data_IF_150891063231
#
_entry.id   IF_150891063231
#
_cell.length_a   1.000
_cell.length_b   1.000
_cell.length_c   1.000
_cell.angle_alpha   90.00
_cell.angle_beta   90.00
_cell.angle_gamma   90.00
#
_symmetry.space_group_name_H-M   'P 1'
#
loop_
_entity.id
_entity.type
_entity.pdbx_description
1 polymer ?
#
# COMPACT_ATOMS: atom_id res chain seq x y z
N UNK A 1 -14.74 12.24 20.68
CA UNK A 1 -13.91 11.17 20.49
C UNK A 1 -12.74 11.10 20.69
N UNK A 2 -12.36 10.58 21.78
CA UNK A 2 -10.94 10.86 22.18
C UNK A 2 -9.90 9.64 21.06
N UNK A 3 -9.05 10.61 20.43
CA UNK A 3 -8.20 9.90 19.46
C UNK A 3 -7.32 8.61 20.61
N UNK A 4 -7.09 8.17 19.80
CA UNK A 4 -6.56 6.44 20.24
C UNK A 4 -5.00 7.41 20.78
N UNK A 5 -4.45 7.55 22.20
CA UNK A 5 -3.23 7.64 22.21
C UNK A 5 -2.31 6.78 21.63
N UNK A 6 -1.22 7.11 19.78
CA UNK A 6 -0.18 5.91 19.73
C UNK A 6 0.94 5.91 19.93
N UNK A 7 0.83 6.82 20.79
CA UNK A 7 2.46 7.18 21.45
C UNK A 7 2.61 5.90 22.32
N UNK A 8 1.19 4.91 22.96
CA UNK A 8 1.36 3.39 23.40
C UNK A 8 1.96 2.84 22.78
N UNK A 9 1.70 2.53 21.31
CA UNK A 9 2.06 1.63 20.70
C UNK A 9 3.20 1.58 20.01
N UNK A 10 4.66 1.05 21.16
CA UNK A 10 5.94 1.41 20.91
C UNK A 10 6.45 0.76 19.68
N UNK A 11 5.73 -0.56 19.68
CA UNK A 11 6.14 -1.36 18.57
C UNK A 11 5.73 -1.66 17.32
N UNK A 12 4.86 -0.23 17.14
CA UNK A 12 4.23 0.56 15.77
C UNK A 12 5.71 1.40 14.89
N UNK A 13 6.25 2.09 16.64
CA UNK A 13 7.67 3.02 15.73
C UNK A 13 8.96 1.95 15.28
N UNK A 14 8.90 0.68 15.55
CA UNK A 14 9.56 -0.58 15.10
C UNK A 14 9.32 -0.89 13.91
N UNK A 15 8.48 -1.12 13.34
CA UNK A 15 7.52 -2.00 12.44
C UNK A 15 6.01 -1.53 12.22
N UNK A 16 5.34 -0.90 11.35
CA UNK A 16 6.25 -0.64 10.52
C UNK A 16 7.33 0.94 10.41
N UNK A 17 6.64 1.54 11.33
CA UNK A 17 7.60 3.17 11.36
C UNK A 17 6.43 3.90 11.63
N UNK A 18 6.48 4.86 11.98
CA UNK A 18 5.59 6.26 12.37
C UNK A 18 6.05 7.10 11.19
N UNK A 19 4.37 7.67 10.83
CA UNK A 19 4.42 8.84 10.02
C UNK A 19 4.53 10.10 11.09
N UNK A 20 5.60 10.82 10.28
CA UNK A 20 5.47 12.86 11.45
C UNK A 20 4.15 13.24 10.72
N UNK A 21 3.28 13.07 11.96
CA UNK A 21 2.16 13.89 11.97
C UNK A 21 1.86 15.44 11.77
N UNK A 22 3.14 16.08 12.33
CA UNK A 22 3.32 17.25 12.13
C UNK A 22 4.08 17.99 11.06
N UNK A 23 4.53 16.92 10.18
CA UNK A 23 5.15 17.38 8.72
C UNK A 23 4.47 16.99 7.95
N UNK A 24 3.88 15.75 8.25
CA UNK A 24 2.90 14.94 6.97
C UNK A 24 1.63 15.71 6.55
N UNK A 25 1.01 16.16 5.86
CA UNK A 25 -0.22 16.44 5.74
C UNK A 25 -1.42 15.38 5.37
N UNK A 26 -2.74 15.07 6.03
CA UNK A 26 -3.64 14.51 5.61
C UNK A 26 -4.31 14.84 4.46
N UNK A 27 -4.68 13.30 3.43
CA UNK A 27 -5.77 14.36 2.58
C UNK A 27 -6.53 14.20 3.07
N UNK A 28 -7.68 15.78 2.77
CA UNK A 28 -9.26 15.53 3.36
C UNK A 28 -9.80 14.57 2.02
N UNK A 29 -10.10 14.47 1.35
CA UNK A 29 -10.92 13.38 0.36
C UNK A 29 -9.39 13.20 -0.52
N UNK A 30 -9.16 11.97 -0.57
CA UNK A 30 -8.91 11.09 -2.02
C UNK A 30 -9.42 10.26 -3.03
N UNK A 31 -9.96 10.38 -3.98
CA UNK A 31 -10.71 9.35 -4.83
C UNK A 31 -9.42 8.29 -5.35
N UNK A 32 -10.04 7.25 -4.81
CA UNK A 32 -9.28 5.91 -5.46
C UNK A 32 -9.90 5.12 -6.67
N UNK A 33 -9.34 4.98 -7.97
CA UNK A 33 -10.68 4.60 -8.96
C UNK A 33 -10.15 2.90 -8.75
N UNK A 34 -11.38 2.00 -8.72
CA UNK A 34 -10.40 0.66 -8.86
C UNK A 34 -10.97 0.10 -10.20
N UNK A 35 -10.39 -0.06 -11.14
CA UNK A 35 -10.61 -1.03 -11.93
C UNK A 35 -11.37 -2.24 -11.79
N UNK A 36 -12.61 -2.85 -12.28
CA UNK A 36 -13.51 -4.15 -11.73
C UNK A 36 -13.09 -4.49 -12.62
N UNK A 37 -12.43 -4.64 -14.17
CA UNK A 37 -12.25 -5.49 -14.97
C UNK A 37 -10.63 -6.23 -15.00
N UNK A 38 -9.71 -5.40 -14.30
CA UNK A 38 -8.40 -6.19 -13.65
C UNK A 38 -8.43 -7.09 -13.23
N UNK A 39 -7.59 -8.16 -13.91
CA UNK A 39 -7.26 -9.59 -13.00
C UNK A 39 -6.30 -9.27 -12.96
N UNK A 40 -5.66 -10.09 -11.61
CA UNK A 40 -4.06 -10.81 -11.30
C UNK A 40 -4.10 -12.28 -12.47
N UNK A 41 -2.46 -11.72 -12.80
CA UNK A 41 -2.20 -13.30 -13.71
C UNK A 41 -2.43 -14.56 -13.09
N UNK A 42 -3.33 -15.04 -14.14
CA UNK A 42 -3.93 -16.65 -14.18
C UNK A 42 -3.04 -17.47 -13.73
N UNK A 43 -3.29 -18.39 -12.94
CA UNK A 43 -2.14 -19.19 -12.29
C UNK A 43 -1.45 -20.21 -13.17
N UNK A 44 -2.03 -20.46 -14.89
CA UNK A 44 -1.67 -21.32 -15.50
C UNK A 44 -0.86 -21.21 -15.96
N UNK A 45 -0.04 -19.88 -16.11
CA UNK A 45 1.11 -20.12 -17.12
C UNK A 45 2.41 -19.35 -15.92
N UNK A 46 2.19 -19.84 -14.42
CA UNK A 46 3.54 -19.46 -14.06
C UNK A 46 3.59 -20.78 -13.24
N UNK A 47 2.40 -21.93 -13.28
CA UNK A 47 2.28 -23.05 -12.32
C UNK A 47 2.75 -22.64 -10.73
N UNK A 48 1.77 -21.41 -10.75
CA UNK A 48 1.76 -21.11 -9.56
C UNK A 48 0.41 -21.79 -8.50
N UNK A 49 0.55 -22.58 -7.25
CA UNK A 49 -0.41 -23.26 -6.51
C UNK A 49 -1.63 -22.45 -6.15
N UNK A 50 -2.45 -21.25 -6.35
CA UNK A 50 -2.83 -20.42 -5.90
C UNK A 50 -2.54 -18.91 -6.75
N UNK A 51 -3.97 -18.66 -7.19
CA UNK A 51 -4.54 -17.32 -7.72
C UNK A 51 -4.24 -16.21 -6.88
N UNK A 52 -3.83 -15.14 -6.89
CA UNK A 52 -3.87 -14.09 -5.44
C UNK A 52 -5.00 -13.23 -6.14
N UNK A 53 -5.94 -12.74 -5.11
CA UNK A 53 -6.95 -12.42 -5.34
C UNK A 53 -6.66 -10.40 -6.26
N UNK A 54 -7.19 -9.68 -6.99
CA UNK A 54 -6.73 -8.78 -7.36
C UNK A 54 -6.38 -7.39 -6.18
N UNK A 55 -5.39 -7.13 -6.46
CA UNK A 55 -5.13 -5.90 -5.05
C UNK A 55 -4.68 -4.59 -5.74
N UNK A 56 -5.21 -3.73 -5.52
CA UNK A 56 -5.22 -2.28 -5.93
C UNK A 56 -4.38 -1.42 -4.84
N UNK A 57 -3.28 -1.06 -5.46
CA UNK A 57 -3.00 0.09 -4.49
C UNK A 57 -3.18 1.47 -4.70
N UNK A 58 -3.48 1.99 -3.37
CA UNK A 58 -4.08 3.20 -3.82
C UNK A 58 -3.26 4.71 -3.43
N UNK A 59 -1.87 4.59 -3.13
CA UNK A 59 -1.30 5.49 -2.99
C UNK A 59 -1.11 6.40 -1.61
N UNK A 60 -1.86 5.66 -0.92
CA UNK A 60 -1.89 6.22 0.32
C UNK A 60 -1.70 5.43 1.30
N UNK A 61 -1.49 6.11 2.73
CA UNK A 61 -1.01 5.27 3.77
C UNK A 61 -1.75 6.12 5.21
N UNK A 62 -2.08 5.05 5.92
CA UNK A 62 -3.24 5.11 7.35
C UNK A 62 -1.69 5.75 8.31
N UNK A 63 -1.42 6.18 9.28
CA UNK A 63 -0.88 6.71 10.50
C UNK A 63 -1.31 5.44 11.56
N UNK A 64 -0.21 4.89 12.77
CA UNK A 64 -0.50 4.43 13.45
C UNK A 64 -1.91 4.50 14.13
N UNK A 65 -3.22 3.85 14.59
CA UNK A 65 -4.17 3.94 15.25
C UNK A 65 -5.11 4.46 14.50
N UNK A 66 -4.39 5.75 13.69
CA UNK A 66 -5.70 6.78 12.94
C UNK A 66 -6.59 6.00 12.08
N UNK A 67 -8.20 6.94 12.47
CA UNK A 67 -9.35 6.42 11.63
C UNK A 67 -9.16 6.66 10.16
N UNK A 68 -9.50 5.73 9.24
CA UNK A 68 -9.39 5.45 7.80
C UNK A 68 -10.91 5.56 7.69
N UNK A 69 -11.49 6.40 7.10
CA UNK A 69 -13.30 6.52 6.37
C UNK A 69 -12.51 5.84 4.84
N UNK A 70 -13.29 5.14 4.49
CA UNK A 70 -13.85 4.85 3.25
C UNK A 70 -14.73 5.00 2.71
N UNK A 71 -15.34 5.72 1.76
CA UNK A 71 -16.64 5.79 1.18
C UNK A 71 -17.22 4.97 -0.29
N UNK A 72 -18.05 4.42 -0.25
CA UNK A 72 -18.07 3.95 -1.45
C UNK A 72 -19.88 3.67 -1.74
N UNK A 73 -19.84 4.94 -2.57
CA UNK A 73 -21.27 5.45 -3.08
C UNK A 73 -21.81 4.35 -3.95
N UNK A 74 -21.69 3.40 -4.58
CA UNK A 74 -22.56 2.09 -5.26
C UNK A 74 -22.43 0.89 -4.59
N UNK A 75 -23.57 0.13 -4.41
CA UNK A 75 -23.67 -1.31 -3.61
C UNK A 75 -22.89 -2.59 -4.74
N UNK A 76 -21.73 -2.16 -4.44
CA UNK A 76 -20.63 -3.34 -4.67
C UNK A 76 -19.98 -3.88 -4.47
N UNK A 77 -20.54 -5.44 -4.23
CA UNK A 77 -19.45 -6.36 -3.66
C UNK A 77 -18.07 -7.00 -3.86
N UNK A 78 -17.76 -7.77 -2.95
CA UNK A 78 -16.28 -8.44 -2.82
C UNK A 78 -15.25 -7.42 -2.85
N UNK A 79 -15.28 -6.02 -2.41
CA UNK A 79 -14.33 -5.05 -2.12
C UNK A 79 -13.81 -5.04 -0.61
N UNK A 80 -12.72 -5.37 -0.48
CA UNK A 80 -12.07 -5.46 0.64
C UNK A 80 -10.92 -4.43 0.80
N UNK A 81 -10.72 -3.67 1.92
CA UNK A 81 -10.06 -2.22 2.43
C UNK A 81 -8.76 -3.22 3.44
N UNK A 82 -7.66 -3.21 3.11
CA UNK A 82 -7.01 -3.56 4.03
C UNK A 82 -5.76 -2.14 3.96
N UNK A 83 -5.25 -2.22 5.57
CA UNK A 83 -4.13 -1.05 5.89
C UNK A 83 -2.80 -2.18 6.36
N UNK A 84 -1.75 -1.85 5.62
CA UNK A 84 -0.59 -3.05 6.10
C UNK A 84 -0.83 -3.91 5.09
N UNK A 85 1.22 -3.99 4.52
CA UNK A 85 1.52 -5.04 3.75
C UNK A 85 1.63 -6.09 3.78
N UNK A 86 2.17 -6.64 5.07
CA UNK A 86 2.74 -7.65 5.99
C UNK A 86 2.01 -8.85 5.87
N UNK A 87 0.82 -9.18 5.59
CA UNK A 87 -0.10 -9.92 5.54
C UNK A 87 0.13 -11.72 6.00
N UNK A 88 1.71 -11.92 5.89
CA UNK A 88 2.39 -13.42 6.36
C UNK A 88 1.58 -13.51 7.76
N UNK A 89 0.94 -14.14 8.52
CA UNK A 89 1.36 -14.41 10.11
C UNK A 89 1.93 -15.11 10.61
N UNK A 90 3.15 -14.43 11.62
CA UNK A 90 4.44 -15.45 11.69
C UNK A 90 3.95 -15.43 13.44
N UNK A 91 2.92 -16.38 13.94
CA UNK A 91 2.47 -16.90 15.46
C UNK A 91 3.13 -17.85 15.50
N UNK A 92 3.38 -18.38 14.69
CA UNK A 92 3.75 -19.88 14.76
C UNK A 92 5.31 -19.81 15.56
N UNK A 93 5.87 -18.41 14.73
CA UNK A 93 7.63 -18.21 15.29
C UNK A 93 7.69 -17.37 16.45
N UNK A 94 6.51 -17.21 17.50
CA UNK A 94 6.73 -16.65 18.23
C UNK A 94 7.25 -17.21 19.71
N UNK A 95 7.88 -16.34 20.24
CA UNK A 95 9.34 -16.60 20.99
C UNK A 95 10.80 -17.28 20.07
N UNK A 96 10.52 -17.27 19.21
CA UNK A 96 11.57 -16.80 18.27
C UNK A 96 12.84 -15.50 18.48
N UNK A 97 14.34 -15.65 18.65
CA UNK A 97 14.37 -14.26 18.63
C UNK A 97 14.88 -13.44 17.79
N UNK A 98 14.04 -13.96 16.80
CA UNK A 98 14.43 -13.45 15.04
C UNK A 98 13.52 -12.35 14.69
N UNK A 99 12.56 -12.14 15.83
CA UNK A 99 10.79 -11.52 15.50
C UNK A 99 11.06 -10.29 15.66
N UNK A 100 11.48 -9.53 13.93
CA UNK A 100 11.51 -8.22 13.88
C UNK A 100 10.30 -7.36 14.12
N UNK A 101 8.84 -7.75 14.10
CA UNK A 101 8.02 -7.35 14.41
C UNK A 101 6.94 -8.19 14.41
N UNK A 102 5.63 -7.81 15.43
CA UNK A 102 4.53 -8.70 15.78
C UNK A 102 4.04 -9.47 14.81
N UNK A 103 3.72 -10.47 15.07
CA UNK A 103 3.23 -11.51 14.23
C UNK A 103 2.16 -11.09 13.47
N UNK A 104 1.29 -10.47 13.59
CA UNK A 104 -0.02 -9.78 13.00
C UNK A 104 -0.09 -8.21 13.29
N UNK A 105 0.00 -7.92 12.22
CA UNK A 105 0.52 -6.20 11.90
C UNK A 105 -0.66 -5.84 10.86
N UNK A 106 -1.57 -6.58 10.02
CA UNK A 106 -2.57 -6.44 9.07
C UNK A 106 -3.86 -6.20 9.78
N UNK A 107 -4.50 -5.27 9.36
CA UNK A 107 -5.75 -4.90 9.15
C UNK A 107 -6.55 -5.33 7.83
N UNK A 108 -8.01 -5.77 8.03
CA UNK A 108 -8.74 -6.06 6.67
C UNK A 108 -9.96 -5.65 7.14
N UNK A 109 -10.99 -5.58 6.38
CA UNK A 109 -12.30 -4.90 6.45
C UNK A 109 -12.95 -5.20 5.12
N UNK A 110 -14.33 -5.89 4.80
CA UNK A 110 -15.41 -5.80 3.82
C UNK A 110 -15.75 -4.50 3.16
N UNK A 111 -15.99 -3.67 2.15
CA UNK A 111 -16.92 -2.62 2.13
C UNK A 111 -17.74 -2.67 1.75
N UNK A 112 -19.10 -2.19 2.32
CA UNK A 112 -19.95 -1.95 1.88
C UNK A 112 -20.99 -0.45 1.74
N UNK A 113 -21.66 -0.77 0.76
CA UNK A 113 -22.23 0.77 0.14
C UNK A 113 -22.61 1.57 1.30
N UNK A 114 -21.90 2.98 1.16
CA UNK A 114 -22.06 4.09 2.08
C UNK A 114 -20.50 4.35 2.79
N UNK A 115 -20.57 4.81 4.53
CA UNK A 115 -19.40 4.90 5.22
C UNK A 115 -18.81 3.85 5.58
N UNK A 116 -17.92 3.46 5.05
CA UNK A 116 -17.06 2.49 6.24
C UNK A 116 -15.44 3.09 6.62
N UNK A 117 -15.23 2.97 7.89
CA UNK A 117 -14.07 2.97 9.09
C UNK A 117 -13.45 2.08 9.60
N UNK A 118 -12.32 2.18 9.18
CA UNK A 118 -10.68 1.29 9.83
C UNK A 118 -9.96 1.58 10.34
N UNK A 119 -9.21 1.11 10.81
CA UNK A 119 -7.85 1.04 12.13
C UNK A 119 -7.11 0.10 11.95
N UNK A 120 -5.57 0.30 12.38
CA UNK A 120 -4.87 -0.52 12.13
C UNK A 120 -3.71 0.28 13.27
N UNK A 121 -3.57 -0.55 14.41
CA UNK A 121 -2.52 0.00 15.66
C UNK A 121 -1.03 0.08 14.91
N UNK A 122 -0.78 -0.42 13.91
CA UNK A 122 0.56 -0.21 13.30
C UNK A 122 0.74 0.67 12.53
N UNK A 123 -0.80 1.00 11.82
CA UNK A 123 -0.87 1.82 10.60
C UNK A 123 -0.14 1.24 9.64
N UNK A 124 0.15 1.84 8.21
CA UNK A 124 0.46 0.68 6.89
C UNK A 124 -0.04 1.40 5.49
N UNK A 125 0.34 0.90 4.68
CA UNK A 125 -0.05 1.58 3.21
C UNK A 125 -1.60 0.84 3.05
N UNK A 126 -2.50 1.76 2.32
CA UNK A 126 -3.74 0.86 2.49
C UNK A 126 -3.41 0.28 0.66
N UNK A 127 -4.14 -0.92 0.74
CA UNK A 127 -4.66 -1.35 -0.54
C UNK A 127 -6.23 -2.04 -0.68
N UNK A 128 -6.85 -2.01 -1.42
CA UNK A 128 -8.13 -2.45 -1.82
C UNK A 128 -8.04 -3.80 -2.61
N UNK A 129 -8.66 -4.89 -1.86
CA UNK A 129 -8.53 -5.93 -2.71
C UNK A 129 -9.85 -6.40 -3.18
N UNK A 130 -9.81 -6.72 -3.84
CA UNK A 130 -11.11 -7.96 -5.02
C UNK A 130 -11.25 -9.34 -5.23
N UNK A 131 -12.51 -9.55 -3.88
CA UNK A 131 -12.65 -11.38 -4.29
C UNK A 131 -12.82 -11.82 -5.71
N UNK A 132 -13.10 -12.96 -5.86
CA UNK A 132 -12.76 -13.66 -7.10
C UNK A 132 -14.63 -13.42 -7.61
N UNK A 133 -15.30 -13.70 -6.62
CA UNK A 133 -16.85 -13.44 -6.84
C UNK A 133 -17.14 -11.80 -7.31
N UNK A 134 -16.76 -11.08 -7.25
CA UNK A 134 -17.09 -9.54 -7.11
C UNK A 134 -17.21 -8.94 -9.29
N UNK A 135 -18.35 -9.00 -9.14
CA UNK A 135 -18.84 -8.49 -10.57
C UNK A 135 -18.03 -7.39 -11.49
N UNK A 136 -17.63 -7.44 -12.81
CA UNK A 136 -16.84 -6.43 -13.36
C UNK A 136 -18.21 -5.86 -13.89
N UNK A 137 -17.80 -4.42 -13.08
CA UNK A 137 -19.32 -3.19 -13.13
C UNK A 137 -18.25 -2.13 -13.97
N UNK A 138 -16.69 -1.93 -14.13
CA UNK A 138 -16.00 -1.12 -14.79
C UNK A 138 -15.30 -0.15 -13.68
N UNK A 139 -15.07 1.13 -13.79
CA UNK A 139 -14.68 1.74 -12.74
C UNK A 139 -15.35 1.90 -11.61
N UNK A 140 -14.76 1.58 -10.68
CA UNK A 140 -15.24 1.79 -8.85
C UNK A 140 -15.09 2.92 -8.02
N UNK A 141 -15.20 4.44 -8.02
CA UNK A 141 -14.61 5.10 -7.00
C UNK A 141 -14.95 5.19 -5.59
N UNK A 142 -14.16 5.29 -5.20
CA UNK A 142 -13.63 5.02 -3.66
C UNK A 142 -13.16 6.53 -3.09
N UNK A 143 -13.73 6.92 -2.07
CA UNK A 143 -13.34 8.27 -1.43
C UNK A 143 -13.04 7.60 -0.13
N UNK A 144 -11.44 8.26 0.14
CA UNK A 144 -10.80 8.00 1.26
C UNK A 144 -10.38 9.24 1.79
N UNK A 145 -10.43 9.34 2.92
CA UNK A 145 -10.49 10.60 4.01
C UNK A 145 -9.48 9.62 5.24
N UNK A 146 -8.77 10.73 5.78
CA UNK A 146 -7.73 10.22 7.30
C UNK A 146 -6.30 10.04 6.42
N UNK A 147 -6.38 9.64 5.51
CA UNK A 147 -4.67 9.11 4.80
C UNK A 147 -3.57 10.16 4.63
N UNK A 148 -2.35 9.37 4.70
CA UNK A 148 -1.34 10.19 4.19
C UNK A 148 -1.14 9.83 2.64
N UNK A 149 -0.73 11.12 1.92
CA UNK A 149 -0.54 10.22 0.55
C UNK A 149 1.18 9.53 0.80
N UNK A 150 0.97 8.56 0.01
CA UNK A 150 2.31 7.78 -0.19
C UNK A 150 3.04 8.19 -1.69
N UNK A 151 4.24 8.93 -1.38
CA UNK A 151 5.14 8.92 -2.78
C UNK A 151 5.37 7.67 -3.54
N UNK A 152 4.61 7.08 -4.10
CA UNK A 152 4.55 6.11 -4.68
C UNK A 152 5.53 6.57 -6.20
N UNK A 153 6.08 5.29 -6.72
CA UNK A 153 6.94 5.36 -8.45
C UNK A 153 5.75 3.99 -8.91
N UNK A 154 5.53 5.38 -10.38
CA UNK A 154 4.41 4.96 -10.58
C UNK A 154 5.09 5.00 -12.19
N UNK A 155 5.73 3.81 -13.02
CA UNK A 155 6.15 4.14 -14.36
C UNK A 155 5.19 4.56 -15.33
N UNK A 156 5.59 6.19 -16.17
CA UNK A 156 5.10 6.38 -17.20
C UNK A 156 4.25 7.48 -16.35
N UNK A 157 4.39 7.90 -15.13
CA UNK A 157 3.32 9.14 -14.48
C UNK A 157 4.16 9.47 -13.79
N UNK A 158 4.84 9.01 -13.05
CA UNK A 158 5.62 9.76 -12.04
C UNK A 158 7.16 10.51 -12.89
N UNK A 159 7.02 12.08 -12.29
CA UNK A 159 8.50 12.38 -13.02
C UNK A 159 9.43 12.07 -11.66
N UNK A 160 10.63 12.02 -12.29
CA UNK A 160 11.31 11.27 -11.34
C UNK A 160 12.29 12.09 -10.42
N UNK A 161 12.12 13.75 -10.88
CA UNK A 161 12.80 14.83 -9.98
C UNK A 161 12.29 15.14 -9.06
N UNK A 162 10.79 15.39 -9.15
CA UNK A 162 10.00 15.49 -8.16
C UNK A 162 9.99 14.52 -7.37
N UNK A 163 9.90 13.20 -7.87
CA UNK A 163 9.35 12.05 -6.80
C UNK A 163 10.64 11.67 -5.78
N UNK A 164 12.11 12.04 -6.50
CA UNK A 164 13.68 12.47 -6.00
C UNK A 164 13.10 12.86 -4.29
N UNK A 165 12.75 14.40 -4.96
CA UNK A 165 12.78 14.96 -3.72
C UNK A 165 11.59 14.80 -2.81
N UNK A 166 10.04 14.47 -3.03
CA UNK A 166 9.59 13.83 -2.31
C UNK A 166 9.83 13.02 -1.04
N UNK A 167 10.77 11.74 -1.75
CA UNK A 167 11.04 10.78 -0.79
C UNK A 167 12.23 11.26 0.20
N UNK A 168 12.80 12.14 -0.36
CA UNK A 168 14.28 13.29 0.95
C UNK A 168 13.20 13.46 2.27
N UNK A 169 12.32 14.01 1.86
CA UNK A 169 11.21 14.58 2.60
C UNK A 169 10.19 14.30 3.29
N UNK A 170 9.54 12.98 2.72
CA UNK A 170 8.58 12.48 3.41
C UNK A 170 9.03 11.34 4.50
N UNK A 171 7.89 11.24 5.80
CA UNK A 171 8.21 10.67 6.84
C UNK A 171 7.04 8.93 6.65
N UNK A 172 6.25 8.77 5.73
CA UNK A 172 5.72 7.85 5.21
C UNK A 172 6.81 7.00 4.80
N UNK A 173 6.96 5.58 6.33
CA UNK A 173 7.55 4.78 5.95
C UNK A 173 7.69 3.60 4.86
N UNK A 174 6.32 3.38 4.08
CA UNK A 174 6.86 2.15 2.91
C UNK A 174 5.35 3.02 2.20
N UNK A 175 6.61 2.63 0.82
CA UNK A 175 5.72 3.13 -0.37
C UNK A 175 5.46 2.18 -1.35
N UNK A 176 5.07 2.38 -2.25
CA UNK A 176 5.02 1.26 -3.75
C UNK A 176 6.16 2.04 -5.21
N UNK A 177 6.80 0.84 -5.78
CA UNK A 177 7.17 1.02 -6.52
C UNK A 177 6.42 0.12 -7.85
N UNK A 178 5.65 0.90 -8.72
CA UNK A 178 4.69 0.30 -9.62
C UNK A 178 5.08 0.09 -10.97
N UNK A 179 5.23 -1.24 -11.66
CA UNK A 179 5.17 -0.99 -13.03
C UNK A 179 3.75 -1.26 -13.95
N UNK A 180 3.64 -1.46 -14.85
CA UNK A 180 2.40 -2.22 -15.53
C UNK A 180 1.73 -3.60 -15.04
N UNK A 181 2.51 -4.33 -14.78
CA UNK A 181 2.24 -5.65 -14.05
C UNK A 181 2.98 -5.76 -12.77
N UNK A 182 3.43 -5.16 -11.83
CA UNK A 182 4.07 -5.69 -10.82
C UNK A 182 4.29 -4.14 -10.12
N UNK A 183 4.37 -4.58 -8.84
CA UNK A 183 4.62 -3.79 -7.46
C UNK A 183 5.14 -3.90 -6.63
N UNK A 184 6.07 -3.61 -6.36
CA UNK A 184 6.77 -3.53 -5.05
C UNK A 184 6.96 -2.61 -4.11
N UNK A 185 6.68 -3.08 -2.52
CA UNK A 185 6.12 -2.42 -1.81
C UNK A 185 8.09 -2.37 -1.25
N UNK A 186 8.47 -1.24 -0.54
CA UNK A 186 9.28 -0.69 -0.07
C UNK A 186 9.33 0.16 1.41
N UNK A 187 10.35 -0.05 1.71
CA UNK A 187 10.57 0.81 2.92
C UNK A 187 11.45 2.65 2.20
N UNK A 188 10.71 3.65 2.95
CA UNK A 188 11.60 4.47 2.10
C UNK A 188 12.79 4.89 2.61
N UNK A 189 12.85 4.19 3.96
CA UNK A 189 14.07 4.16 4.10
C UNK A 189 15.54 3.68 3.21
N UNK A 190 15.48 2.92 2.60
CA UNK A 190 16.39 2.49 2.12
C UNK A 190 16.19 3.43 0.22
N UNK A 191 15.43 3.93 0.24
CA UNK A 191 15.08 4.85 -1.01
C UNK A 191 15.70 6.01 -0.45
N UNK A 192 15.48 6.37 0.74
CA UNK A 192 17.36 7.61 0.87
C UNK A 192 18.35 7.86 0.78
N UNK A 193 18.34 5.81 1.03
CA UNK A 193 19.85 6.03 1.44
C UNK A 193 20.43 5.71 -0.03
N UNK A 194 19.26 5.32 -0.85
CA UNK A 194 20.16 4.86 -2.47
C UNK A 194 20.25 6.63 -2.95
N UNK A 195 19.26 6.97 -2.58
CA UNK A 195 19.15 8.69 -3.63
C UNK A 195 20.27 9.71 -2.98
N UNK A 196 20.60 9.10 -1.33
CA UNK A 196 21.59 9.95 -0.99
C UNK A 196 22.91 9.88 -1.87
N UNK A 197 23.55 7.95 -1.95
CA UNK A 197 24.42 7.24 -2.23
C UNK A 197 24.58 7.80 -4.22
N UNK A 198 23.59 7.41 -4.80
CA UNK A 198 23.86 7.54 -6.31
C UNK A 198 22.81 8.76 -6.92
N UNK A 199 22.28 9.68 -6.34
CA UNK A 199 21.42 10.50 -7.02
C UNK A 199 20.47 10.28 -7.74
N UNK A 200 20.29 10.92 -8.69
CA UNK A 200 18.93 10.65 -10.21
C UNK A 200 19.22 9.52 -10.76
N UNK A 201 20.61 8.86 -10.81
CA UNK A 201 20.77 8.02 -11.94
C UNK A 201 20.37 7.10 -11.03
N UNK A 202 20.19 6.72 -9.62
CA UNK A 202 19.17 5.82 -8.85
C UNK A 202 17.96 5.40 -9.65
N UNK A 203 17.42 6.60 -9.87
CA UNK A 203 15.97 6.59 -9.81
C UNK A 203 15.33 6.33 -11.54
N UNK A 204 16.44 6.50 -12.44
CA UNK A 204 16.57 5.89 -13.82
C UNK A 204 16.66 4.82 -13.88
N UNK A 205 17.48 4.18 -12.94
CA UNK A 205 17.87 2.56 -13.19
C UNK A 205 16.50 1.70 -12.54
N UNK A 206 15.60 2.54 -10.77
CA UNK A 206 14.40 2.02 -10.99
C UNK A 206 13.75 1.89 -11.76
N UNK A 207 13.52 3.27 -12.61
CA UNK A 207 12.85 3.15 -14.14
C UNK A 207 12.75 1.64 -14.87
N UNK A 208 14.10 1.76 -15.36
CA UNK A 208 14.45 0.21 -15.95
C UNK A 208 14.27 -0.81 -15.48
N UNK A 209 14.52 -1.27 -14.41
CA UNK A 209 14.28 -2.16 -13.86
C UNK A 209 12.94 -2.64 -13.43
N UNK A 210 11.70 -1.86 -13.28
CA UNK A 210 10.50 -1.88 -13.18
C UNK A 210 9.62 -2.17 -14.82
N UNK A 211 10.59 -1.55 -15.76
CA UNK A 211 10.06 -1.88 -17.02
C UNK A 211 10.27 -3.65 -17.62
N UNK A 212 11.83 -3.87 -17.16
CA UNK A 212 12.10 -5.00 -17.20
C UNK A 212 11.32 -5.93 -16.54
N UNK A 213 11.37 -6.05 -15.11
CA UNK A 213 9.83 -7.35 -14.53
C UNK A 213 8.52 -6.81 -14.80
N UNK A 214 8.21 -6.19 -15.55
CA UNK A 214 7.00 -5.70 -16.47
C UNK A 214 6.63 -6.52 -17.33
N UNK A 215 8.15 -7.02 -18.81
CA UNK A 215 8.36 -7.26 -19.74
C UNK A 215 8.46 -8.66 -19.13
N UNK A 216 8.86 -9.54 -18.39
CA UNK A 216 9.65 -10.44 -17.92
C UNK A 216 8.27 -11.04 -17.72
N UNK A 217 7.23 -10.14 -16.57
CA UNK A 217 6.16 -10.87 -15.91
C UNK A 217 5.15 -11.19 -17.84
N UNK A 218 5.04 -10.55 -18.40
CA UNK A 218 4.54 -10.64 -20.02
C UNK A 218 4.95 -11.83 -20.97
N UNK A 219 6.03 -12.31 -20.29
CA UNK A 219 6.70 -13.33 -21.22
C UNK A 219 5.99 -15.13 -20.32
N UNK A 220 5.32 -14.71 -19.33
CA UNK A 220 4.84 -15.71 -19.16
C UNK A 220 3.56 -16.03 -18.88
#
# INVERSE_FOLDING_TARGET
GGGIDVSLYDKARIFPGLVDTLTEKRVDEQVVNIDMAYRSAKAVNVNLAMTSPAIYSTGLYAGAGEKITVMLDDDVKGLTVQIGIHSRDLSSLVGSSYLERDPKVVTSMALFKGKNEIRNPYGGYIWIKRSGDASDTGIVPLKVQGAYLAPDYVVGETEAAEWGEKIKTTTVPWIELRGKQIAFSVPVKYMKLKLQSEGQSFVTRLEQSLELWDDWVLCY
#
